data_IF_195849597887
#
_entry.id   IF_195849597887
#
_cell.length_a   1.000
_cell.length_b   1.000
_cell.length_c   1.000
_cell.angle_alpha   90.00
_cell.angle_beta   90.00
_cell.angle_gamma   90.00
#
_symmetry.space_group_name_H-M   'P 1'
#
loop_
_entity.id
_entity.type
_entity.pdbx_description
1 polymer ?
#
# COMPACT_ATOMS: atom_id res chain seq x y z
N UNK A 1 17.99 -23.03 -19.01
CA UNK A 1 17.66 -24.33 -19.60
C UNK A 1 16.51 -25.00 -19.86
N UNK A 2 15.99 -25.23 -21.01
CA UNK A 2 14.94 -25.84 -21.59
C UNK A 2 13.84 -26.55 -20.89
N UNK A 3 12.35 -26.64 -21.05
CA UNK A 3 11.68 -26.61 -22.39
C UNK A 3 10.57 -26.26 -22.10
N UNK A 4 9.90 -25.59 -23.53
CA UNK A 4 8.51 -25.22 -23.92
C UNK A 4 8.08 -25.94 -24.00
N UNK A 5 6.79 -26.38 -23.44
CA UNK A 5 5.51 -27.08 -23.62
C UNK A 5 4.53 -26.00 -24.44
N UNK A 6 4.48 -26.91 -26.40
CA UNK A 6 3.02 -26.29 -26.91
C UNK A 6 1.85 -26.97 -26.82
N UNK A 7 0.95 -26.21 -26.53
CA UNK A 7 -0.93 -26.56 -26.19
C UNK A 7 -1.33 -26.08 -27.68
N UNK A 8 -1.80 -26.85 -28.47
CA UNK A 8 -2.87 -27.17 -29.53
C UNK A 8 -4.10 -26.71 -29.69
N UNK A 9 -4.42 -26.20 -30.61
CA UNK A 9 -5.32 -24.91 -30.91
C UNK A 9 -5.85 -26.01 -31.32
N UNK A 10 -7.23 -26.50 -31.05
CA UNK A 10 -8.88 -27.08 -31.94
C UNK A 10 -8.68 -26.48 -33.29
N UNK A 11 -8.65 -27.30 -34.22
CA UNK A 11 -9.00 -27.20 -36.13
C UNK A 11 -10.23 -26.89 -35.65
N UNK A 12 -10.84 -25.72 -36.43
CA UNK A 12 -12.17 -25.97 -37.11
C UNK A 12 -11.76 -25.24 -38.41
N UNK A 13 -12.33 -26.63 -38.79
CA UNK A 13 -13.68 -26.44 -40.25
C UNK A 13 -12.74 -26.32 -41.48
N UNK A 14 -11.69 -27.44 -42.64
CA UNK A 14 -11.40 -27.29 -43.52
C UNK A 14 -13.14 -26.71 -44.45
N UNK A 15 -12.59 -25.46 -45.14
CA UNK A 15 -13.36 -25.43 -46.54
C UNK A 15 -13.03 -25.82 -48.12
N UNK A 16 -13.82 -26.55 -48.17
CA UNK A 16 -13.34 -27.02 -50.08
C UNK A 16 -12.58 -25.71 -50.74
N UNK A 17 -11.45 -25.74 -50.96
CA UNK A 17 -11.38 -24.76 -52.43
C UNK A 17 -11.85 -24.72 -53.60
N UNK A 18 -12.70 -24.28 -54.23
CA UNK A 18 -13.07 -24.39 -55.50
C UNK A 18 -12.38 -22.76 -56.06
N UNK A 19 -11.61 -22.65 -56.84
CA UNK A 19 -11.08 -21.77 -58.03
C UNK A 19 -12.46 -20.86 -58.36
N UNK A 20 -12.43 -19.58 -58.53
CA UNK A 20 -13.11 -18.77 -58.75
C UNK A 20 -13.97 -17.56 -58.09
N UNK A 21 -13.81 -17.56 -56.53
CA UNK A 21 -14.92 -16.50 -55.17
C UNK A 21 -13.67 -15.56 -55.26
N UNK A 22 -13.62 -14.03 -56.20
CA UNK A 22 -13.10 -13.17 -55.10
C UNK A 22 -13.54 -13.36 -53.68
N UNK A 23 -12.55 -12.63 -52.92
CA UNK A 23 -12.60 -12.91 -52.08
C UNK A 23 -13.47 -11.28 -50.70
N UNK A 24 -14.99 -11.78 -51.22
CA UNK A 24 -15.76 -11.03 -51.03
C UNK A 24 -15.10 -10.43 -49.33
N UNK A 25 -14.65 -9.59 -48.99
CA UNK A 25 -14.65 -8.55 -47.63
C UNK A 25 -15.78 -8.69 -46.86
N UNK A 26 -15.35 -9.21 -45.68
CA UNK A 26 -16.96 -9.94 -44.60
C UNK A 26 -16.81 -8.41 -44.25
N UNK A 27 -18.53 -8.86 -43.93
CA UNK A 27 -19.44 -7.50 -43.65
C UNK A 27 -18.87 -6.44 -42.75
N UNK A 28 -18.04 -6.55 -41.89
CA UNK A 28 -17.40 -6.39 -40.82
C UNK A 28 -16.00 -5.95 -41.53
N UNK A 29 -15.48 -6.29 -42.21
CA UNK A 29 -13.83 -5.36 -42.65
C UNK A 29 -14.70 -3.81 -43.68
N UNK A 30 -15.96 -4.27 -44.44
CA UNK A 30 -15.70 -3.35 -45.25
C UNK A 30 -16.79 -2.28 -44.46
N UNK A 31 -17.07 -2.58 -43.13
CA UNK A 31 -17.54 -1.68 -42.40
C UNK A 31 -16.47 -0.58 -41.46
N UNK A 32 -15.43 -2.14 -41.20
CA UNK A 32 -14.59 -1.58 -40.37
C UNK A 32 -13.37 -0.05 -41.12
N UNK A 33 -13.51 -0.20 -42.64
CA UNK A 33 -12.98 0.57 -43.49
C UNK A 33 -13.74 1.83 -43.73
N UNK A 34 -15.06 2.00 -43.62
CA UNK A 34 -15.80 2.74 -44.11
C UNK A 34 -16.01 3.40 -43.02
N UNK A 35 -15.79 3.21 -41.45
CA UNK A 35 -16.09 3.94 -40.28
C UNK A 35 -14.71 4.85 -39.70
N UNK A 36 -13.43 4.00 -40.39
CA UNK A 36 -12.03 4.63 -40.55
C UNK A 36 -12.20 5.64 -41.78
N UNK A 37 -12.88 5.40 -42.83
CA UNK A 37 -13.16 6.53 -43.91
C UNK A 37 -13.66 7.75 -43.65
N UNK A 38 -14.58 7.53 -42.43
CA UNK A 38 -15.84 8.72 -41.85
C UNK A 38 -14.94 9.88 -40.47
N UNK A 39 -14.03 8.62 -40.11
CA UNK A 39 -12.80 8.81 -38.93
C UNK A 39 -11.65 9.71 -39.45
N UNK A 40 -11.61 9.37 -40.67
CA UNK A 40 -10.02 9.75 -41.50
C UNK A 40 -10.27 11.37 -42.18
N UNK A 41 -11.34 11.22 -42.97
CA UNK A 41 -12.55 12.43 -43.54
C UNK A 41 -12.62 13.52 -42.63
N UNK A 42 -12.83 13.34 -41.31
CA UNK A 42 -12.48 14.74 -40.45
C UNK A 42 -14.37 15.34 -40.82
N UNK A 43 -15.50 14.88 -40.48
CA UNK A 43 -16.57 15.72 -40.68
C UNK A 43 -16.59 16.76 -41.34
N UNK A 44 -16.89 16.37 -42.78
CA UNK A 44 -17.44 17.45 -43.75
C UNK A 44 -18.85 17.42 -43.68
N UNK A 45 -19.76 16.59 -42.86
CA UNK A 45 -21.22 16.98 -42.08
C UNK A 45 -20.84 15.32 -41.07
N UNK A 46 -21.79 15.97 -39.67
CA UNK A 46 -21.80 14.49 -39.30
C UNK A 46 -22.82 14.21 -40.18
N UNK A 47 -22.84 12.58 -39.90
CA UNK A 47 -23.98 11.77 -40.58
C UNK A 47 -25.18 12.13 -39.85
N UNK A 48 -26.26 12.28 -40.58
CA UNK A 48 -27.29 12.19 -39.83
C UNK A 48 -27.24 11.52 -38.95
N UNK A 49 -28.22 11.46 -37.74
CA UNK A 49 -28.10 10.67 -36.98
C UNK A 49 -29.57 9.69 -37.10
N UNK A 50 -30.66 10.14 -38.22
CA UNK A 50 -31.39 9.36 -38.38
C UNK A 50 -31.06 7.92 -39.75
N UNK A 51 -29.75 8.42 -40.52
CA UNK A 51 -29.33 7.62 -41.55
C UNK A 51 -29.35 5.84 -41.23
N UNK A 52 -30.39 5.16 -41.67
CA UNK A 52 -30.55 4.21 -42.24
C UNK A 52 -29.28 3.57 -41.60
N UNK A 53 -28.35 3.73 -42.85
CA UNK A 53 -26.94 2.96 -42.51
C UNK A 53 -26.15 3.17 -41.48
N UNK A 54 -26.01 3.99 -40.78
CA UNK A 54 -25.47 4.20 -39.37
C UNK A 54 -26.21 3.26 -38.40
N UNK A 55 -27.47 3.24 -38.36
CA UNK A 55 -28.17 2.13 -37.22
C UNK A 55 -27.73 0.93 -37.98
N UNK A 56 -27.68 0.51 -39.50
CA UNK A 56 -27.51 -0.74 -39.68
C UNK A 56 -26.29 -1.15 -39.55
N UNK A 57 -25.21 -0.10 -39.39
CA UNK A 57 -23.80 -0.26 -39.43
C UNK A 57 -23.65 -0.68 -38.11
N UNK A 58 -24.37 -0.03 -36.77
CA UNK A 58 -24.49 -0.51 -35.27
C UNK A 58 -25.21 -1.50 -34.92
N UNK A 59 -25.93 -1.62 -35.32
CA UNK A 59 -26.47 -3.28 -35.21
C UNK A 59 -25.23 -4.41 -35.60
N UNK A 60 -24.63 -4.50 -37.22
CA UNK A 60 -23.61 -5.09 -37.39
C UNK A 60 -23.06 -5.17 -36.33
N UNK A 61 -22.14 -4.05 -35.81
CA UNK A 61 -20.92 -4.21 -34.67
C UNK A 61 -21.60 -4.65 -33.46
N UNK A 62 -22.70 -4.36 -32.97
CA UNK A 62 -23.36 -4.98 -31.50
C UNK A 62 -23.48 -6.80 -31.86
N UNK A 63 -23.29 -7.32 -33.11
CA UNK A 63 -23.12 -8.52 -33.60
C UNK A 63 -21.31 -9.04 -33.78
N UNK A 64 -20.51 -8.31 -33.71
CA UNK A 64 -19.21 -8.43 -33.50
C UNK A 64 -18.77 -8.44 -32.24
N UNK A 65 -17.50 -9.67 -32.35
CA UNK A 65 -16.48 -9.41 -31.22
C UNK A 65 -16.02 -8.10 -30.61
N UNK A 66 -15.53 -8.08 -29.63
CA UNK A 66 -15.30 -6.64 -29.32
C UNK A 66 -13.42 -6.37 -29.88
N UNK A 67 -12.91 -7.31 -29.85
CA UNK A 67 -11.47 -7.40 -30.84
C UNK A 67 -11.90 -6.61 -31.82
N UNK A 68 -12.51 -6.77 -32.78
CA UNK A 68 -13.04 -6.06 -33.80
C UNK A 68 -13.25 -4.87 -33.92
N UNK A 69 -13.94 -4.38 -33.38
CA UNK A 69 -13.91 -3.05 -32.68
C UNK A 69 -13.07 -1.89 -32.61
N UNK A 70 -11.93 -2.97 -31.49
CA UNK A 70 -10.37 -3.06 -31.00
C UNK A 70 -9.53 -2.44 -32.01
N UNK A 71 -9.23 -3.48 -32.98
CA UNK A 71 -8.34 -3.46 -34.15
C UNK A 71 -8.75 -2.51 -34.96
N UNK A 72 -10.01 -2.83 -35.44
CA UNK A 72 -10.63 -2.12 -36.42
C UNK A 72 -11.05 -0.63 -36.71
N UNK A 73 -11.19 -0.16 -35.56
CA UNK A 73 -11.60 1.41 -35.10
C UNK A 73 -11.07 2.15 -34.26
N UNK A 74 -11.34 1.84 -32.59
CA UNK A 74 -10.66 2.36 -31.85
C UNK A 74 -9.07 2.30 -31.46
N UNK A 75 -8.35 1.19 -32.19
CA UNK A 75 -6.81 1.68 -32.30
C UNK A 75 -6.60 2.37 -33.48
N UNK A 76 -6.90 2.58 -34.72
CA UNK A 76 -6.75 3.52 -35.85
C UNK A 76 -7.13 4.77 -35.57
N UNK A 77 -8.15 5.08 -34.56
CA UNK A 77 -8.17 6.35 -33.70
C UNK A 77 -7.72 7.21 -33.14
N UNK A 78 -7.06 6.19 -32.18
CA UNK A 78 -6.55 6.45 -30.83
C UNK A 78 -4.79 7.27 -31.70
N UNK A 79 -4.43 5.88 -32.60
CA UNK A 79 -3.14 6.23 -33.65
C UNK A 79 -3.35 7.26 -33.78
N UNK A 80 -4.22 7.71 -34.79
CA UNK A 80 -4.51 8.73 -35.57
C UNK A 80 -4.90 10.27 -35.36
N UNK A 81 -5.15 10.07 -33.97
CA UNK A 81 -5.07 11.64 -33.10
C UNK A 81 -6.61 12.14 -32.92
N UNK A 82 -7.57 10.83 -33.51
CA UNK A 82 -9.10 11.40 -33.98
C UNK A 82 -10.21 10.34 -33.03
N UNK A 83 -9.39 9.95 -31.85
CA UNK A 83 -10.63 9.74 -30.79
C UNK A 83 -11.69 10.52 -30.36
N UNK A 84 -11.60 11.52 -30.49
CA UNK A 84 -12.76 12.39 -29.95
C UNK A 84 -13.88 12.42 -31.18
N UNK A 85 -13.61 12.29 -32.39
CA UNK A 85 -14.36 12.13 -33.64
C UNK A 85 -15.12 10.70 -33.28
N UNK A 86 -14.43 9.83 -32.85
CA UNK A 86 -15.18 8.18 -32.43
C UNK A 86 -16.14 8.49 -31.22
N UNK A 87 -15.96 9.48 -30.51
CA UNK A 87 -16.30 9.58 -28.90
C UNK A 87 -17.69 10.17 -29.28
N UNK A 88 -17.88 11.52 -30.24
CA UNK A 88 -18.92 12.00 -30.28
C UNK A 88 -20.08 10.85 -31.45
N UNK A 89 -19.06 10.28 -32.43
CA UNK A 89 -19.80 9.01 -33.20
C UNK A 89 -20.72 8.20 -32.09
N UNK A 90 -20.21 8.11 -31.49
CA UNK A 90 -20.58 6.79 -30.14
C UNK A 90 -21.63 7.41 -29.35
N UNK A 91 -21.53 8.82 -28.99
CA UNK A 91 -22.80 9.48 -28.38
C UNK A 91 -23.89 9.79 -29.31
N UNK A 92 -23.20 10.38 -30.63
CA UNK A 92 -24.54 10.14 -31.22
C UNK A 92 -25.05 9.59 -31.31
N UNK A 93 -24.92 8.06 -31.57
CA UNK A 93 -25.44 6.78 -31.91
C UNK A 93 -26.70 6.61 -30.27
N UNK A 94 -25.94 6.55 -29.40
CA UNK A 94 -26.53 6.04 -28.03
C UNK A 94 -26.01 6.81 -26.83
N UNK A 95 -26.76 8.19 -26.26
CA UNK A 95 -26.32 9.47 -25.74
C UNK A 95 -25.96 7.91 -24.53
N UNK A 96 -26.54 7.54 -23.54
CA UNK A 96 -26.21 6.77 -22.43
C UNK A 96 -24.89 5.70 -22.31
N UNK A 97 -24.59 5.46 -24.00
CA UNK A 97 -23.48 4.53 -24.18
C UNK A 97 -23.27 2.93 -23.69
N UNK A 98 -24.94 2.93 -23.07
CA UNK A 98 -25.11 1.28 -22.79
C UNK A 98 -24.78 0.06 -23.67
N UNK A 99 -25.19 0.32 -25.41
CA UNK A 99 -25.09 -0.37 -25.72
C UNK A 99 -23.55 -0.66 -26.40
N UNK A 100 -22.65 0.35 -26.28
CA UNK A 100 -21.34 0.64 -26.14
C UNK A 100 -20.56 -0.33 -25.40
N UNK A 101 -21.19 -0.80 -24.05
CA UNK A 101 -20.35 -1.01 -22.79
C UNK A 101 -19.58 -1.99 -22.74
N UNK A 102 -19.75 -3.24 -23.66
CA UNK A 102 -18.72 -4.14 -23.74
C UNK A 102 -17.49 -3.72 -24.49
N UNK A 103 -18.18 -2.96 -25.63
CA UNK A 103 -16.80 -2.46 -26.42
C UNK A 103 -16.17 -1.46 -25.79
N UNK A 104 -16.40 -0.72 -24.84
CA UNK A 104 -15.47 0.48 -24.56
C UNK A 104 -14.94 -0.54 -23.11
N UNK A 105 -15.36 -1.34 -22.33
CA UNK A 105 -14.95 -2.01 -21.65
C UNK A 105 -13.64 -2.94 -22.23
N UNK A 106 -13.66 -3.44 -23.28
CA UNK A 106 -12.89 -4.14 -23.84
C UNK A 106 -11.48 -3.40 -24.09
N UNK A 107 -12.03 -1.86 -24.89
CA UNK A 107 -10.68 -0.80 -24.96
C UNK A 107 -9.92 -0.22 -24.03
N UNK A 108 -10.72 -0.34 -22.46
CA UNK A 108 -9.83 0.31 -21.54
C UNK A 108 -9.02 -0.97 -20.83
N UNK A 109 -9.37 -2.67 -21.30
CA UNK A 109 -8.76 -3.50 -21.53
C UNK A 109 -7.32 -3.41 -22.23
N UNK A 110 -7.70 -3.03 -23.40
CA UNK A 110 -6.73 -2.94 -24.19
C UNK A 110 -5.61 -2.18 -23.98
N UNK A 111 -6.17 -0.52 -23.54
CA UNK A 111 -5.15 0.20 -23.42
C UNK A 111 -4.56 0.08 -21.76
N UNK A 112 -5.27 -0.57 -20.70
CA UNK A 112 -3.86 -1.08 -19.36
C UNK A 112 -3.02 -2.01 -20.23
N UNK A 113 -3.17 -3.16 -21.18
CA UNK A 113 -2.46 -4.22 -21.40
C UNK A 113 -1.26 -3.36 -22.20
N UNK A 114 -1.32 -2.39 -22.64
CA UNK A 114 -0.59 -1.40 -23.96
C UNK A 114 0.06 -0.55 -23.07
N UNK A 115 -0.38 -0.80 -21.37
CA UNK A 115 0.32 0.81 -20.72
C UNK A 115 -0.16 2.07 -21.12
N UNK A 116 -0.94 2.52 -22.14
CA UNK A 116 -1.39 3.60 -22.47
C UNK A 116 -2.72 4.62 -21.50
N UNK A 117 -1.96 5.04 -20.45
CA UNK A 117 -3.01 5.53 -19.20
C UNK A 117 -3.69 7.00 -19.42
N UNK A 118 -2.97 7.71 -20.26
CA UNK A 118 -3.54 9.00 -20.61
C UNK A 118 -4.69 8.53 -21.62
N UNK A 119 -4.48 7.52 -22.71
CA UNK A 119 -5.43 7.84 -23.48
C UNK A 119 -7.15 6.75 -22.57
N UNK A 120 -6.68 6.25 -21.47
CA UNK A 120 -7.34 5.53 -20.82
C UNK A 120 -8.21 6.29 -20.02
N UNK A 121 -7.26 7.13 -19.60
CA UNK A 121 -8.02 8.41 -18.43
C UNK A 121 -9.01 8.90 -18.94
N UNK A 122 -8.41 9.38 -20.53
CA UNK A 122 -9.92 10.12 -21.40
C UNK A 122 -11.09 9.78 -21.75
N UNK A 123 -10.57 8.23 -21.99
CA UNK A 123 -11.88 6.93 -22.19
C UNK A 123 -12.54 7.18 -21.19
N UNK A 124 -12.24 6.96 -19.76
CA UNK A 124 -13.08 6.48 -18.53
C UNK A 124 -13.23 7.94 -18.38
N UNK A 125 -13.41 9.19 -18.35
CA UNK A 125 -14.11 10.48 -18.44
C UNK A 125 -15.16 10.22 -19.43
N UNK A 126 -14.51 10.18 -20.64
CA UNK A 126 -15.51 10.05 -21.25
C UNK A 126 -16.97 8.90 -21.57
N UNK A 127 -16.61 8.14 -20.97
CA UNK A 127 -17.80 6.93 -20.20
C UNK A 127 -18.26 7.20 -18.93
N UNK A 128 -17.87 8.29 -18.42
CA UNK A 128 -18.16 8.93 -17.04
C UNK A 128 -18.05 8.06 -16.09
N UNK A 129 -17.02 6.87 -15.83
CA UNK A 129 -16.55 6.15 -14.97
C UNK A 129 -15.62 6.39 -14.07
N UNK A 130 -16.20 7.36 -13.11
CA UNK A 130 -15.41 8.11 -12.10
C UNK A 130 -15.07 6.91 -11.17
N UNK A 131 -14.99 6.06 -10.87
CA UNK A 131 -13.93 4.69 -9.94
C UNK A 131 -13.22 4.93 -10.66
N UNK A 132 -12.95 4.25 -12.10
CA UNK A 132 -11.79 4.05 -12.40
C UNK A 132 -10.68 4.83 -12.99
N UNK A 133 -11.64 5.95 -13.51
CA UNK A 133 -10.79 7.79 -13.81
C UNK A 133 -10.33 7.40 -12.31
N UNK A 134 -10.73 7.61 -11.18
CA UNK A 134 -10.17 8.20 -9.63
C UNK A 134 -8.77 7.39 -9.68
N UNK A 135 -8.82 5.73 -10.17
CA UNK A 135 -7.64 4.39 -9.71
C UNK A 135 -6.56 4.90 -10.93
N UNK A 136 -7.04 5.35 -12.12
CA UNK A 136 -5.94 5.73 -12.86
C UNK A 136 -5.09 6.92 -12.45
N UNK A 137 -6.15 8.05 -11.59
CA UNK A 137 -5.46 9.40 -10.99
C UNK A 137 -4.38 8.84 -9.80
N UNK A 138 -4.62 7.63 -8.99
CA UNK A 138 -4.15 7.30 -8.44
C UNK A 138 -2.47 6.56 -8.52
N UNK A 139 -2.83 5.87 -9.94
CA UNK A 139 -1.86 5.62 -10.87
C UNK A 139 -0.52 6.83 -11.46
N UNK A 140 -1.13 7.41 -12.12
CA UNK A 140 -0.22 8.72 -12.26
C UNK A 140 0.33 9.87 -11.09
N UNK A 141 -0.47 9.48 -10.17
CA UNK A 141 0.27 9.97 -9.16
C UNK A 141 2.14 9.19 -8.44
N UNK A 142 1.95 8.09 -8.68
CA UNK A 142 2.81 7.16 -8.37
C UNK A 142 3.52 6.85 -9.21
N UNK A 143 3.35 7.31 -10.72
CA UNK A 143 4.26 6.82 -11.83
C UNK A 143 5.40 7.65 -11.85
N UNK A 144 6.49 6.75 -11.54
CA UNK A 144 7.95 6.79 -11.55
C UNK A 144 8.47 8.24 -11.28
N UNK A 145 8.02 7.79 -9.87
CA UNK A 145 8.45 8.67 -8.31
C UNK A 145 9.32 8.02 -7.77
N UNK A 146 10.86 8.53 -7.98
CA UNK A 146 11.51 8.24 -6.97
C UNK A 146 11.37 8.92 -5.34
N UNK A 147 11.25 9.91 -5.53
CA UNK A 147 11.22 10.97 -4.04
C UNK A 147 9.44 11.68 -3.65
N UNK A 148 9.51 11.74 -2.59
CA UNK A 148 8.33 12.77 -2.10
C UNK A 148 8.56 13.87 -2.74
N UNK A 149 9.31 14.62 -2.78
CA UNK A 149 9.50 15.92 -3.78
C UNK A 149 8.70 15.53 -5.08
N UNK A 150 8.83 14.69 -5.72
CA UNK A 150 8.46 14.41 -7.21
C UNK A 150 7.02 14.00 -6.81
N UNK A 151 6.60 13.18 -5.76
CA UNK A 151 5.35 12.65 -4.92
C UNK A 151 3.99 14.30 -4.85
N UNK A 152 5.23 15.18 -4.29
CA UNK A 152 4.53 16.61 -3.90
C UNK A 152 4.52 17.48 -5.14
N UNK A 153 4.37 17.22 -6.73
CA UNK A 153 4.68 18.00 -7.28
C UNK A 153 3.41 16.92 -8.27
N UNK A 154 2.91 15.95 -7.95
CA UNK A 154 1.86 14.87 -8.20
C UNK A 154 1.10 14.84 -7.41
N UNK A 155 0.49 15.91 -6.76
CA UNK A 155 -0.74 16.02 -5.86
C UNK A 155 -1.99 16.23 -6.67
N UNK A 156 -1.52 17.05 -7.48
CA UNK A 156 -2.84 17.48 -8.24
C UNK A 156 -3.85 16.20 -8.87
N UNK A 157 -2.65 15.03 -8.93
CA UNK A 157 -4.05 13.58 -9.53
C UNK A 157 -4.33 13.69 -8.30
N UNK A 158 -4.21 13.51 -7.15
CA UNK A 158 -4.26 12.98 -5.77
C UNK A 158 -6.74 13.46 -5.58
N UNK A 159 -5.82 14.87 -6.09
CA UNK A 159 -6.89 15.51 -5.88
C UNK A 159 -8.06 15.35 -6.73
N UNK A 160 -7.96 15.36 -8.31
CA UNK A 160 -8.45 14.62 -9.59
C UNK A 160 -9.21 13.86 -8.95
N UNK A 161 -8.56 12.65 -8.47
CA UNK A 161 -9.09 11.01 -8.34
C UNK A 161 -9.93 11.55 -6.51
N UNK A 162 -9.84 12.66 -5.79
CA UNK A 162 -10.96 12.39 -4.75
C UNK A 162 -12.13 13.25 -5.32
N UNK A 163 -11.92 13.88 -6.35
CA UNK A 163 -13.22 14.99 -6.98
C UNK A 163 -13.84 13.86 -7.56
N UNK A 164 -13.53 12.73 -8.23
CA UNK A 164 -13.89 11.83 -9.20
C UNK A 164 -14.76 10.95 -8.31
N UNK A 165 -14.35 10.46 -6.71
CA UNK A 165 -14.92 9.86 -5.93
C UNK A 165 -16.09 10.53 -5.83
N UNK A 166 -15.79 11.57 -5.48
CA UNK A 166 -17.16 13.06 -4.42
C UNK A 166 -18.45 12.93 -5.70
N UNK A 167 -17.77 13.15 -7.02
CA UNK A 167 -18.97 12.67 -8.11
C UNK A 167 -19.64 11.80 -7.75
N UNK A 168 -18.82 10.52 -8.26
CA UNK A 168 -19.63 9.33 -8.09
C UNK A 168 -20.42 9.06 -6.89
N UNK A 169 -20.01 9.35 -5.37
CA UNK A 169 -21.48 9.53 -4.03
C UNK A 169 -22.13 10.87 -4.34
N UNK A 170 -22.15 11.81 -5.15
CA UNK A 170 -23.33 12.47 -5.62
C UNK A 170 -24.46 11.88 -6.53
N UNK A 171 -24.02 11.27 -7.48
CA UNK A 171 -24.48 10.78 -8.40
C UNK A 171 -25.10 9.23 -7.91
N UNK A 172 -24.72 8.64 -6.69
CA UNK A 172 -25.07 7.12 -6.21
C UNK A 172 -26.26 7.42 -5.29
N UNK A 173 -26.07 8.87 -4.34
CA UNK A 173 -27.09 8.76 -3.27
C UNK A 173 -28.59 9.72 -4.49
N UNK A 174 -28.24 10.29 -5.75
CA UNK A 174 -29.38 10.79 -6.03
C UNK A 174 -30.03 9.73 -7.06
N UNK A 175 -29.70 8.76 -7.34
CA UNK A 175 -30.09 7.82 -8.55
C UNK A 175 -31.18 6.52 -7.28
N UNK A 176 -31.54 6.95 -5.88
CA UNK A 176 -32.18 6.17 -5.27
C UNK A 176 -33.78 6.52 -5.54
N UNK A 177 -34.05 7.57 -7.09
CA UNK A 177 -35.12 7.89 -7.38
C UNK A 177 -35.13 7.66 -9.52
N UNK A 178 -35.09 6.91 -9.85
CA UNK A 178 -35.67 6.21 -11.03
C UNK A 178 -34.64 6.07 -12.34
N UNK A 179 -33.53 6.76 -12.14
CA UNK A 179 -32.12 6.40 -13.28
C UNK A 179 -31.36 4.98 -13.05
N UNK A 180 -31.51 4.28 -13.80
CA UNK A 180 -30.79 2.52 -13.77
C UNK A 180 -28.62 3.36 -14.03
N UNK A 181 -27.89 2.67 -13.05
CA UNK A 181 -26.73 3.30 -14.18
C UNK A 181 -26.54 2.53 -14.53
N UNK A 182 -25.30 2.84 -15.72
CA UNK A 182 -25.58 1.53 -16.65
C UNK A 182 -24.42 0.78 -16.12
N UNK A 183 -24.29 -0.41 -16.72
CA UNK A 183 -23.98 -1.60 -16.49
C UNK A 183 -22.11 -1.64 -16.16
N UNK A 184 -21.55 -1.32 -17.25
CA UNK A 184 -20.30 -1.44 -17.33
C UNK A 184 -19.55 -0.29 -17.02
N UNK A 185 -20.00 1.01 -15.96
CA UNK A 185 -19.15 1.92 -14.83
C UNK A 185 -19.00 0.84 -13.50
N UNK A 186 -18.03 1.07 -13.65
CA UNK A 186 -17.14 0.14 -12.15
C UNK A 186 -18.48 0.93 -10.80
N UNK A 187 -18.88 -0.20 -10.50
CA UNK A 187 -19.77 0.15 -9.02
C UNK A 187 -18.39 -0.22 -7.63
N UNK A 188 -18.84 0.49 -6.76
CA UNK A 188 -18.06 0.52 -5.62
C UNK A 188 -19.15 0.67 -4.24
N UNK A 189 -18.92 0.13 -3.34
CA UNK A 189 -19.97 0.33 -2.13
C UNK A 189 -19.35 1.54 -1.56
N UNK A 190 -20.35 2.67 -0.74
CA UNK A 190 -20.19 3.79 -0.29
C UNK A 190 -18.82 3.67 0.61
N UNK A 191 -19.37 2.78 1.78
CA UNK A 191 -18.20 2.36 2.61
C UNK A 191 -16.72 2.02 1.99
N UNK A 192 -16.76 1.28 1.10
CA UNK A 192 -15.06 1.06 0.56
C UNK A 192 -14.86 2.78 -0.58
N UNK A 193 -16.23 3.31 -1.13
CA UNK A 193 -15.16 4.62 -1.29
C UNK A 193 -14.88 5.70 -0.23
N UNK A 194 -15.62 5.90 0.55
CA UNK A 194 -15.60 6.56 1.85
C UNK A 194 -13.58 5.96 2.56
N UNK A 195 -13.59 4.97 2.31
CA UNK A 195 -12.45 4.42 2.89
C UNK A 195 -10.87 4.88 1.40
N UNK A 196 -11.58 4.85 0.38
CA UNK A 196 -10.71 5.06 -0.30
C UNK A 196 -10.07 7.00 -0.65
N UNK A 197 -11.24 7.88 0.04
CA UNK A 197 -11.49 8.99 0.44
C UNK A 197 -10.44 9.28 1.22
N UNK A 198 -10.52 8.55 2.61
CA UNK A 198 -9.59 9.00 3.57
C UNK A 198 -8.29 8.15 3.33
N UNK A 199 -8.02 7.28 2.56
CA UNK A 199 -6.83 6.91 1.89
C UNK A 199 -5.99 8.29 1.24
N UNK A 200 -6.52 8.53 0.39
CA UNK A 200 -6.62 9.48 -0.23
C UNK A 200 -5.95 10.52 0.49
N UNK A 201 -7.02 11.23 1.52
CA UNK A 201 -6.73 12.15 2.10
C UNK A 201 -5.11 11.98 2.82
N UNK A 202 -4.92 10.80 3.51
CA UNK A 202 -4.18 10.58 4.59
C UNK A 202 -2.84 10.38 3.67
N UNK A 203 -2.89 9.70 2.74
CA UNK A 203 -1.84 10.19 1.73
C UNK A 203 -1.18 11.47 1.32
N UNK A 204 -2.36 12.49 0.89
CA UNK A 204 -2.07 14.12 0.46
C UNK A 204 -1.01 14.52 1.88
N UNK A 205 -1.72 14.19 2.90
CA UNK A 205 -1.17 14.88 3.98
C UNK A 205 0.47 14.35 4.42
N UNK A 206 0.72 12.92 4.61
CA UNK A 206 1.92 11.76 4.39
C UNK A 206 2.98 13.02 3.39
N UNK A 207 2.22 12.73 1.77
CA UNK A 207 3.32 13.60 0.80
C UNK A 207 3.84 14.91 0.97
N UNK A 208 2.69 15.75 1.51
CA UNK A 208 2.99 17.11 2.19
C UNK A 208 4.20 16.90 3.04
N UNK A 209 3.82 16.25 4.15
CA UNK A 209 5.07 16.48 5.40
C UNK A 209 6.35 15.99 4.99
N UNK A 210 6.05 14.43 4.26
CA UNK A 210 7.31 14.45 3.44
C UNK A 210 8.36 14.69 3.13
N UNK A 211 7.61 15.93 1.86
CA UNK A 211 7.97 16.70 0.50
C UNK A 211 8.58 18.08 1.51
N UNK A 212 8.10 18.19 2.74
CA UNK A 212 8.90 19.75 3.23
C UNK A 212 9.66 18.80 3.94
N UNK A 213 9.98 17.97 4.88
CA UNK A 213 11.46 17.11 5.08
C UNK A 213 11.91 17.03 4.00
N UNK A 214 12.28 16.40 2.91
CA UNK A 214 13.20 16.23 1.56
C UNK A 214 13.44 17.77 1.14
N UNK A 215 12.73 18.62 0.77
CA UNK A 215 13.22 19.86 0.68
C UNK A 215 13.88 20.58 1.63
N UNK A 216 13.61 20.27 3.03
CA UNK A 216 14.91 20.96 4.07
C UNK A 216 15.59 20.31 4.27
N UNK A 217 16.21 18.99 3.40
CA UNK A 217 17.15 18.07 3.79
C UNK A 217 17.42 17.16 4.90
N UNK A 218 16.14 17.46 6.28
CA UNK A 218 16.39 16.62 7.20
C UNK A 218 16.37 15.24 6.86
N UNK A 219 15.57 14.60 5.52
CA UNK A 219 15.11 13.15 5.29
C UNK A 219 16.32 12.94 4.01
N UNK A 220 17.10 11.82 4.23
CA UNK A 220 17.90 11.17 3.16
C UNK A 220 17.32 9.86 2.68
N UNK A 221 17.51 9.61 1.92
CA UNK A 221 17.72 7.98 0.83
C UNK A 221 16.44 6.93 1.24
N UNK A 222 15.79 6.87 0.24
CA UNK A 222 14.41 6.10 -0.36
C UNK A 222 15.09 4.53 -1.35
N UNK A 223 14.99 3.53 -0.58
CA UNK A 223 14.94 2.31 -1.17
C UNK A 223 13.38 2.47 -2.14
N UNK A 224 13.90 2.15 -3.35
CA UNK A 224 12.61 1.74 -4.45
C UNK A 224 12.44 0.07 -4.67
N UNK A 225 11.01 0.58 -4.50
CA UNK A 225 9.86 1.82 -4.87
C UNK A 225 9.53 2.17 -3.75
N UNK A 226 9.36 4.01 -4.34
CA UNK A 226 8.99 4.80 -3.45
C UNK A 226 7.82 4.03 -2.37
N UNK A 227 7.59 3.95 -1.31
CA UNK A 227 6.74 3.34 -0.36
C UNK A 227 5.51 4.26 -0.34
N UNK A 228 4.02 4.35 -0.57
CA UNK A 228 3.45 5.02 -0.44
C UNK A 228 1.65 3.98 0.52
N UNK A 229 0.53 4.56 0.60
CA UNK A 229 -0.65 4.38 1.31
C UNK A 229 -1.24 3.57 0.41
N UNK A 230 -0.92 3.56 -0.73
CA UNK A 230 -1.60 2.54 -1.70
C UNK A 230 -1.06 1.15 -2.11
N UNK A 231 0.48 1.08 -1.80
CA UNK A 231 0.86 -0.20 -1.13
C UNK A 231 0.45 -1.22 -0.40
N UNK A 232 1.43 -2.88 -0.01
CA UNK A 232 0.76 -3.82 0.66
C UNK A 232 1.21 -3.40 1.94
N UNK A 233 1.09 -3.80 3.18
CA UNK A 233 1.62 -3.19 4.18
C UNK A 233 2.23 -3.23 4.76
N UNK A 234 3.35 -3.67 4.26
CA UNK A 234 4.94 -3.34 4.18
C UNK A 234 5.16 -1.79 3.51
N UNK A 235 4.74 -1.65 2.73
CA UNK A 235 4.79 -0.74 1.91
C UNK A 235 4.16 0.95 3.38
N UNK A 236 3.19 0.63 3.58
CA UNK A 236 2.42 1.24 4.61
C UNK A 236 3.09 0.90 6.11
N UNK A 237 3.97 0.48 6.44
CA UNK A 237 4.62 0.50 7.86
C UNK A 237 5.90 1.28 7.24
N UNK A 238 6.73 1.05 5.86
CA UNK A 238 7.75 2.20 5.38
C UNK A 238 7.36 3.21 5.45
N UNK A 239 5.96 3.40 4.98
CA UNK A 239 5.37 5.18 4.89
C UNK A 239 5.58 5.40 6.61
N UNK A 240 5.17 5.18 7.70
CA UNK A 240 5.24 5.09 9.03
C UNK A 240 6.18 5.08 9.95
N UNK A 241 7.35 4.45 9.64
CA UNK A 241 8.81 4.64 9.30
C UNK A 241 9.29 5.97 9.42
N UNK A 242 9.32 6.34 7.33
CA UNK A 242 9.82 7.27 7.19
C UNK A 242 9.01 8.64 7.84
N UNK A 243 7.54 8.58 7.52
CA UNK A 243 7.14 9.76 8.62
C UNK A 243 7.82 10.10 9.67
N UNK A 244 7.64 9.18 10.73
CA UNK A 244 8.52 9.40 12.67
C UNK A 244 10.01 10.07 11.98
N UNK A 245 10.68 9.46 10.90
CA UNK A 245 11.96 9.79 10.94
C UNK A 245 12.46 11.04 9.92
N UNK A 246 11.14 11.44 9.47
CA UNK A 246 11.60 12.51 8.36
C UNK A 246 11.33 13.80 8.88
N UNK A 247 10.68 14.42 10.14
CA UNK A 247 10.48 15.28 10.55
C UNK A 247 11.67 15.63 11.54
N UNK A 248 11.48 16.95 12.17
CA UNK A 248 13.35 17.58 12.60
C UNK A 248 13.73 16.54 14.00
N UNK A 249 12.57 15.96 14.48
CA UNK A 249 11.96 15.75 16.30
C UNK A 249 10.60 14.45 15.61
N UNK A 250 10.67 13.39 16.24
CA UNK A 250 10.08 12.16 16.15
C UNK A 250 8.43 12.80 16.45
N UNK A 251 8.26 13.91 16.84
CA UNK A 251 6.49 14.16 17.46
C UNK A 251 6.40 14.79 16.33
N UNK A 252 6.54 15.29 15.42
CA UNK A 252 6.29 15.92 14.35
C UNK A 252 5.73 15.16 13.21
N UNK A 253 6.40 14.15 13.46
CA UNK A 253 5.65 12.49 12.33
C UNK A 253 4.88 11.64 12.92
N UNK A 254 5.05 11.63 14.03
CA UNK A 254 4.20 10.74 15.23
C UNK A 254 3.23 10.25 14.92
N UNK A 255 1.67 11.79 15.06
CA UNK A 255 0.42 11.62 15.21
C UNK A 255 0.07 11.01 13.31
N UNK A 256 0.68 11.90 12.18
CA UNK A 256 0.71 10.81 11.10
C UNK A 256 1.06 9.55 11.24
N UNK A 257 1.87 9.04 11.02
CA UNK A 257 2.55 7.46 11.69
C UNK A 257 1.37 6.76 12.17
N UNK A 258 1.34 7.36 13.38
CA UNK A 258 0.21 6.95 13.99
C UNK A 258 -1.00 6.37 13.64
N UNK A 259 -1.57 7.57 13.08
CA UNK A 259 -2.95 7.28 12.44
C UNK A 259 -2.93 6.41 11.14
N UNK A 260 -1.89 6.42 10.30
CA UNK A 260 -1.22 5.29 9.44
C UNK A 260 -1.58 3.83 9.83
N UNK A 261 -0.75 3.67 10.75
CA UNK A 261 -0.92 1.89 11.69
C UNK A 261 -2.01 1.68 12.06
N UNK A 262 -2.97 2.67 12.50
CA UNK A 262 -4.23 2.65 13.20
C UNK A 262 -5.37 2.29 11.95
N UNK A 263 -4.98 3.40 11.15
CA UNK A 263 -6.41 2.89 9.67
C UNK A 263 -6.14 2.29 9.19
N UNK A 264 -4.99 1.58 8.96
CA UNK A 264 -4.88 0.22 7.81
C UNK A 264 -4.75 -0.90 9.22
N UNK A 265 -4.70 -0.81 10.62
CA UNK A 265 -4.29 -1.90 11.53
C UNK A 265 -3.40 -2.87 11.01
N UNK A 266 -2.37 -2.06 10.85
CA UNK A 266 -0.67 -2.58 10.87
C UNK A 266 -0.17 -2.57 12.24
N UNK A 267 1.18 -3.71 12.65
CA UNK A 267 1.64 -3.87 13.86
C UNK A 267 2.75 -2.53 13.99
N UNK A 268 1.79 -1.76 15.52
CA UNK A 268 2.61 -1.02 15.76
C UNK A 268 3.65 -1.04 16.05
N UNK A 269 3.92 -2.07 17.22
CA UNK A 269 5.30 -2.45 17.58
C UNK A 269 6.61 -2.81 17.16
N UNK A 270 6.44 -3.54 15.79
CA UNK A 270 7.38 -4.18 14.39
C UNK A 270 7.42 -2.41 14.30
N UNK A 271 6.38 -1.61 13.77
CA UNK A 271 7.09 -0.48 13.10
C UNK A 271 7.68 0.21 14.04
N UNK A 272 7.49 1.00 15.39
CA UNK A 272 8.12 1.46 16.31
C UNK A 272 9.31 0.65 16.48
N UNK A 273 9.97 -0.39 16.85
CA UNK A 273 10.89 -1.05 16.66
C UNK A 273 12.18 -1.12 15.40
N UNK A 274 11.00 -1.00 14.34
CA UNK A 274 12.12 -0.60 13.19
C UNK A 274 12.45 1.28 13.09
N UNK A 275 11.38 1.84 13.48
CA UNK A 275 12.24 3.49 13.38
C UNK A 275 13.52 3.67 14.55
N UNK A 276 13.07 2.91 15.97
CA UNK A 276 14.11 3.10 16.95
C UNK A 276 15.30 2.36 16.65
N UNK A 277 15.41 1.10 15.48
CA UNK A 277 16.49 0.77 15.59
C UNK A 277 17.15 1.74 14.48
N UNK A 278 16.93 2.83 13.39
CA UNK A 278 17.20 3.27 12.74
C UNK A 278 18.03 4.64 12.85
N UNK A 279 17.03 5.24 14.18
CA UNK A 279 17.65 5.90 15.63
C UNK A 279 18.63 5.54 16.22
N UNK A 280 19.19 4.65 16.52
CA UNK A 280 19.98 4.04 17.01
C UNK A 280 21.51 3.67 15.97
N UNK A 281 20.89 3.60 14.84
CA UNK A 281 21.79 3.79 13.83
C UNK A 281 22.15 5.21 13.46
N UNK A 282 21.60 6.36 13.74
CA UNK A 282 22.26 7.21 13.24
C UNK A 282 22.48 8.06 14.60
N UNK A 283 22.82 7.46 16.02
CA UNK A 283 23.02 7.92 17.10
C UNK A 283 21.94 9.24 17.90
N UNK A 284 21.06 8.86 17.98
CA UNK A 284 19.71 9.95 18.28
C UNK A 284 18.83 9.45 19.24
N UNK A 285 19.63 9.05 20.19
CA UNK A 285 19.13 8.79 21.23
C UNK A 285 17.90 9.27 22.25
N UNK A 286 18.12 11.01 22.15
CA UNK A 286 17.02 11.69 22.86
C UNK A 286 15.37 11.27 22.06
N UNK A 287 15.94 11.13 20.82
CA UNK A 287 14.36 11.00 20.11
C UNK A 287 13.63 9.62 20.13
N UNK A 288 14.45 8.41 20.84
CA UNK A 288 13.94 7.10 21.24
C UNK A 288 13.37 7.75 22.50
N UNK A 289 14.02 8.09 23.49
CA UNK A 289 13.08 8.43 24.25
C UNK A 289 11.59 9.43 24.21
N UNK A 290 12.06 10.11 22.89
CA UNK A 290 10.82 11.19 22.64
C UNK A 290 9.57 10.18 22.04
N UNK A 291 10.64 9.00 21.45
CA UNK A 291 9.87 7.67 20.84
C UNK A 291 8.17 7.03 21.95
N UNK A 292 9.04 6.73 22.79
CA UNK A 292 8.44 6.10 23.97
C UNK A 292 7.52 7.37 24.50
N UNK A 293 7.57 8.33 24.66
CA UNK A 293 6.56 8.98 25.38
C UNK A 293 5.30 9.07 24.49
N UNK A 294 6.17 9.39 22.98
CA UNK A 294 4.66 9.49 21.96
C UNK A 294 3.52 8.41 22.23
N UNK A 295 4.50 6.98 22.05
CA UNK A 295 3.95 6.11 22.22
C UNK A 295 3.09 5.70 23.43
N UNK A 296 3.64 6.22 24.50
CA UNK A 296 2.59 6.09 26.20
C UNK A 296 1.90 6.60 26.16
N UNK A 297 1.92 7.79 25.44
CA UNK A 297 0.77 8.59 25.37
C UNK A 297 -0.04 9.12 24.44
N UNK A 298 -0.34 7.69 23.54
CA UNK A 298 -1.10 7.64 22.22
C UNK A 298 -2.32 6.83 22.67
N UNK A 299 -2.14 6.19 24.21
CA UNK A 299 -3.24 5.46 24.44
C UNK A 299 -3.82 4.17 23.81
N UNK A 300 -3.15 3.45 22.68
CA UNK A 300 -3.43 2.31 21.70
C UNK A 300 -1.85 1.63 22.35
N UNK A 301 -1.16 2.10 22.46
CA UNK A 301 0.00 0.99 22.81
C UNK A 301 -0.06 0.62 23.91
N UNK A 302 0.40 -1.22 23.75
CA UNK A 302 0.51 -1.89 25.64
C UNK A 302 1.25 -0.89 25.87
N UNK A 303 1.30 -1.30 27.52
CA UNK A 303 2.68 -0.54 27.85
C UNK A 303 4.13 -1.70 27.56
N UNK A 304 3.48 -2.97 27.28
CA UNK A 304 4.84 -3.66 27.13
C UNK A 304 5.45 -3.40 25.95
N UNK A 305 5.08 -2.60 25.02
CA UNK A 305 5.47 -2.09 23.44
C UNK A 305 6.60 -1.52 23.60
N UNK A 306 6.64 -0.11 24.63
CA UNK A 306 7.70 0.52 25.09
C UNK A 306 9.13 -0.44 25.66
N UNK A 307 8.78 -1.06 26.18
CA UNK A 307 9.73 -2.58 26.96
C UNK A 307 9.98 -3.42 25.53
N UNK A 308 9.41 -3.50 24.48
CA UNK A 308 9.48 -4.09 23.36
C UNK A 308 10.97 -3.74 22.57
N UNK A 309 10.32 -2.03 22.57
CA UNK A 309 10.99 -1.31 21.76
C UNK A 309 12.37 -1.30 22.36
N UNK A 310 12.30 -1.18 23.11
CA UNK A 310 13.74 -0.81 24.02
C UNK A 310 14.10 -2.14 24.19
N UNK A 311 14.01 -3.09 24.23
CA UNK A 311 14.62 -4.95 23.90
C UNK A 311 15.71 -4.94 22.60
N UNK A 312 14.57 -4.14 22.00
CA UNK A 312 14.96 -3.97 20.19
C UNK A 312 15.91 -3.51 19.93
N UNK A 313 16.36 -2.21 20.52
CA UNK A 313 17.15 -1.45 20.73
C UNK A 313 18.91 -1.88 20.96
N UNK A 314 18.40 -2.70 21.98
CA UNK A 314 19.77 -3.32 22.54
C UNK A 314 20.23 -4.44 21.77
N UNK A 315 19.85 -5.10 21.08
CA UNK A 315 20.59 -5.86 19.76
C UNK A 315 21.66 -5.03 19.36
N UNK A 316 21.65 -4.20 18.96
CA UNK A 316 22.73 -3.40 18.67
C UNK A 316 23.93 -2.89 19.43
N UNK A 317 23.45 -3.28 21.02
CA UNK A 317 24.41 -2.20 22.08
C UNK A 317 25.83 -2.10 22.12
N UNK A 318 26.47 -2.92 20.98
CA UNK A 318 27.97 -2.92 21.00
C UNK A 318 28.10 -1.25 20.40
N UNK A 319 27.51 -0.55 19.78
CA UNK A 319 26.73 0.42 18.98
C UNK A 319 26.41 1.84 19.61
N UNK A 320 26.02 1.39 21.16
CA UNK A 320 25.59 2.32 21.86
C UNK A 320 26.51 2.94 23.01
N UNK A 321 26.90 4.00 23.49
CA UNK A 321 27.64 4.66 24.61
C UNK A 321 27.13 4.23 25.53
N UNK A 322 28.15 3.61 26.96
CA UNK A 322 27.77 2.90 28.24
C UNK A 322 26.53 3.99 28.46
N UNK A 323 26.89 5.10 28.90
CA UNK A 323 26.03 6.21 29.64
C UNK A 323 24.58 5.91 28.71
N UNK A 324 23.98 5.76 27.58
CA UNK A 324 23.02 6.02 26.96
C UNK A 324 22.53 4.80 26.81
N UNK A 325 23.11 3.37 26.85
CA UNK A 325 23.21 1.85 26.97
C UNK A 325 22.43 1.95 28.40
N UNK A 326 22.63 2.44 29.54
CA UNK A 326 22.32 2.49 30.74
C UNK A 326 20.97 3.56 30.91
N UNK A 327 20.99 4.27 30.30
CA UNK A 327 19.64 5.42 30.17
C UNK A 327 18.56 4.33 29.49
N UNK A 328 18.51 3.95 28.58
CA UNK A 328 17.46 3.22 27.69
C UNK A 328 17.34 1.20 28.48
N UNK A 329 18.00 0.81 29.26
CA UNK A 329 17.82 -0.32 30.27
C UNK A 329 16.90 0.13 31.65
N UNK A 330 17.78 1.25 31.60
CA UNK A 330 16.81 2.07 33.05
C UNK A 330 15.10 2.40 32.92
N UNK A 331 15.15 2.84 31.80
CA UNK A 331 13.42 3.25 30.95
C UNK A 331 12.72 1.91 30.41
N UNK A 332 13.14 0.40 31.04
CA UNK A 332 12.37 -0.53 31.07
C UNK A 332 11.74 -0.40 32.41
N UNK A 333 10.21 -0.97 31.86
CA UNK A 333 9.40 -1.05 33.35
C UNK A 333 9.35 -1.99 33.90
N UNK A 334 9.02 -3.28 32.90
CA UNK A 334 9.04 -4.91 33.94
C UNK A 334 10.43 -4.91 34.25
N UNK A 335 10.12 -5.57 35.40
CA UNK A 335 11.54 -6.28 35.74
C UNK A 335 12.48 -7.25 34.98
N UNK A 336 11.21 -8.44 34.40
CA UNK A 336 12.24 -9.02 33.87
C UNK A 336 12.49 -8.90 32.38
N UNK A 337 11.74 -8.13 32.07
CA UNK A 337 12.64 -7.42 30.51
C UNK A 337 13.78 -6.39 30.98
N UNK A 338 14.04 -6.24 32.04
CA UNK A 338 15.30 -5.27 32.51
C UNK A 338 16.16 -6.27 32.63
N UNK A 339 16.00 -7.31 33.40
CA UNK A 339 17.11 -8.80 33.47
C UNK A 339 17.42 -8.88 32.28
N UNK A 340 16.48 -9.49 31.54
CA UNK A 340 16.41 -9.62 30.07
C UNK A 340 17.67 -8.53 29.30
N UNK A 341 17.20 -7.56 29.48
CA UNK A 341 18.16 -6.49 29.01
C UNK A 341 19.65 -6.31 29.41
N UNK A 342 19.90 -6.67 30.93
CA UNK A 342 20.57 -6.69 31.06
C UNK A 342 22.09 -8.05 30.49
N UNK A 343 21.00 -8.50 30.98
CA UNK A 343 21.54 -10.16 30.51
C UNK A 343 22.47 -9.88 28.83
N UNK A 344 21.52 -9.75 28.15
CA UNK A 344 22.25 -9.25 26.59
C UNK A 344 23.29 -8.23 26.18
N UNK A 345 23.25 -7.30 27.50
CA UNK A 345 24.04 -6.33 27.30
C UNK A 345 25.99 -6.85 28.11
N UNK A 346 25.34 -7.94 28.75
CA UNK A 346 26.73 -8.69 29.21
C UNK A 346 26.58 -8.38 30.70
N UNK A 347 25.96 -7.71 31.19
CA UNK A 347 25.90 -6.63 32.85
C UNK A 347 25.72 -7.91 33.67
N UNK A 348 25.81 -8.57 34.18
CA UNK A 348 25.50 -9.59 34.70
C UNK A 348 24.95 -9.51 36.48
N UNK A 349 26.49 -8.42 37.16
CA UNK A 349 26.03 -7.87 38.34
C UNK A 349 24.48 -7.87 38.44
N UNK A 350 24.49 -6.38 37.33
CA UNK A 350 23.15 -5.70 37.94
C UNK A 350 21.52 -6.68 37.28
N UNK A 351 21.50 -7.51 36.33
CA UNK A 351 20.65 -8.62 36.32
C UNK A 351 20.46 -9.14 37.37
N UNK A 352 21.74 -9.91 38.17
CA UNK A 352 21.48 -10.10 39.49
C UNK A 352 20.67 -9.80 40.46
N UNK A 353 21.16 -8.07 40.63
CA UNK A 353 20.70 -7.37 41.76
C UNK A 353 19.17 -6.88 41.52
N UNK A 354 18.55 -6.97 40.24
CA UNK A 354 17.28 -7.26 39.98
C UNK A 354 16.23 -8.16 40.33
N UNK A 355 16.78 -9.15 39.88
CA UNK A 355 16.02 -10.87 39.95
C UNK A 355 16.53 -11.00 41.12
N UNK A 356 16.81 -10.75 42.62
CA UNK A 356 17.22 -10.93 43.89
C UNK A 356 15.66 -10.39 44.30
N UNK A 357 15.57 -9.07 44.08
CA UNK A 357 14.78 -8.16 44.14
C UNK A 357 12.93 -8.78 44.42
N UNK A 358 12.61 -9.32 43.30
CA UNK A 358 11.21 -10.01 42.88
C UNK A 358 10.90 -11.13 44.14
N UNK A 359 10.14 -11.54 44.03
CA UNK A 359 8.97 -12.10 44.41
C UNK A 359 9.58 -14.08 44.14
N UNK A 360 9.75 -14.78 45.69
CA UNK A 360 10.82 -15.60 45.29
C UNK A 360 10.82 -16.68 44.45
N UNK A 361 9.30 -17.20 43.85
CA UNK A 361 9.15 -18.06 43.14
C UNK A 361 9.74 -17.43 41.76
N UNK A 362 9.32 -15.74 40.71
CA UNK A 362 9.90 -15.44 40.04
C UNK A 362 11.59 -15.03 40.24
N UNK A 363 11.96 -14.51 41.32
CA UNK A 363 13.52 -14.55 41.71
C UNK A 363 14.43 -16.27 41.58
N UNK A 364 13.98 -17.39 41.71
CA UNK A 364 14.50 -18.43 42.01
C UNK A 364 14.78 -18.26 39.97
N UNK A 365 13.71 -17.79 39.13
CA UNK A 365 13.85 -18.62 37.64
C UNK A 365 15.02 -17.51 37.18
N UNK A 366 14.94 -16.09 37.56
CA UNK A 366 15.89 -14.81 37.04
C UNK A 366 16.71 -15.90 37.40
N UNK A 367 17.24 -15.64 38.75
CA UNK A 367 18.28 -16.18 39.04
C UNK A 367 18.96 -16.93 38.60
N UNK A 368 18.58 -18.20 38.44
CA UNK A 368 18.73 -19.41 37.07
C UNK A 368 19.24 -18.81 35.99
N UNK A 369 18.65 -17.85 35.22
CA UNK A 369 18.91 -17.67 33.88
C UNK A 369 20.59 -17.06 34.08
N UNK A 370 20.62 -15.88 35.18
CA UNK A 370 21.87 -15.12 35.30
C UNK A 370 23.05 -16.24 35.40
N UNK A 371 22.31 -17.14 36.41
CA UNK A 371 23.55 -18.31 36.95
C UNK A 371 24.14 -18.53 35.00
N UNK A 372 23.12 -19.10 34.64
CA UNK A 372 23.47 -19.79 32.89
C UNK A 372 24.49 -19.02 32.27
N UNK A 373 24.12 -17.60 31.93
CA UNK A 373 24.65 -16.48 31.61
C UNK A 373 25.69 -16.47 32.37
N UNK A 374 26.18 -16.00 33.26
CA UNK A 374 27.44 -16.45 33.96
C UNK A 374 28.77 -17.25 33.92
N UNK A 375 27.83 -18.79 33.37
CA UNK A 375 28.67 -19.77 33.71
C UNK A 375 29.31 -19.94 32.01
N UNK A 376 28.08 -19.29 30.91
CA UNK A 376 28.58 -18.79 29.39
C UNK A 376 29.67 -17.91 29.41
N UNK A 377 29.35 -17.03 29.95
CA UNK A 377 30.51 -15.92 29.86
C UNK A 377 31.98 -16.19 30.47
N UNK A 378 32.15 -17.02 31.48
CA UNK A 378 33.12 -17.34 32.86
C UNK A 378 33.30 -16.47 33.56
N UNK A 379 31.59 -16.12 33.95
CA UNK A 379 32.54 -14.73 35.17
C UNK A 379 31.82 -15.59 36.96
N UNK A 380 32.88 -16.09 37.18
CA UNK A 380 33.13 -16.78 38.40
C UNK A 380 32.22 -16.11 39.02
N UNK A 381 32.33 -15.04 39.63
CA UNK A 381 32.06 -14.29 40.79
C UNK A 381 30.51 -14.01 40.87
N UNK A 382 29.82 -14.16 39.73
CA UNK A 382 28.67 -13.93 39.50
C UNK A 382 27.91 -15.33 39.74
N UNK A 383 28.40 -16.45 39.21
CA UNK A 383 27.76 -17.61 39.03
C UNK A 383 27.90 -18.37 40.58
N UNK A 384 29.07 -17.75 41.14
CA UNK A 384 29.25 -17.83 42.94
C UNK A 384 28.14 -17.74 43.57
N UNK A 385 27.64 -15.91 43.61
CA UNK A 385 26.96 -15.49 44.47
C UNK A 385 25.64 -16.16 43.96
N UNK A 386 25.03 -16.38 42.74
CA UNK A 386 23.86 -17.14 41.86
C UNK A 386 23.71 -18.46 42.91
N UNK A 387 24.86 -19.35 43.06
CA UNK A 387 24.44 -20.55 43.39
C UNK A 387 24.58 -20.18 44.79
N UNK A 388 24.80 -19.55 45.81
CA UNK A 388 24.88 -19.14 46.76
C UNK A 388 23.49 -18.61 47.08
N UNK A 389 22.78 -17.47 46.80
CA UNK A 389 21.38 -17.51 46.72
C UNK A 389 20.44 -18.69 46.47
N UNK A 390 20.79 -19.30 45.50
CA UNK A 390 19.82 -20.40 45.10
C UNK A 390 19.62 -21.66 46.09
N UNK A 391 20.94 -21.90 46.96
CA UNK A 391 20.84 -22.80 47.59
C UNK A 391 20.21 -22.43 49.09
N UNK A 392 20.31 -21.41 49.57
CA UNK A 392 19.64 -20.41 51.01
C UNK A 392 18.46 -20.22 50.62
N UNK A 393 18.55 -20.31 49.57
CA UNK A 393 16.67 -19.86 48.80
C UNK A 393 15.71 -21.36 49.23
N UNK A 394 16.64 -22.28 48.27
CA UNK A 394 15.67 -23.46 48.27
C UNK A 394 15.70 -24.05 50.04
N UNK A 395 16.52 -23.64 50.59
CA UNK A 395 16.03 -24.39 52.26
C UNK A 395 15.05 -23.24 53.07
N UNK A 396 14.54 -22.18 52.16
CA UNK A 396 13.55 -21.35 52.99
C UNK A 396 12.42 -21.38 52.69
N UNK A 397 12.15 -21.87 51.24
CA UNK A 397 11.31 -22.72 50.74
C UNK A 397 10.69 -24.14 51.52
N UNK A 398 11.27 -24.88 51.50
CA UNK A 398 11.39 -26.32 52.33
C UNK A 398 10.59 -25.74 53.51
N UNK A 399 11.39 -24.56 54.40
CA UNK A 399 10.21 -24.68 56.16
C UNK A 399 9.03 -23.80 55.73
N UNK A 400 8.72 -22.71 54.94
CA UNK A 400 7.07 -22.23 54.52
C UNK A 400 6.24 -23.06 54.15
N UNK A 401 6.20 -24.91 53.77
CA UNK A 401 5.34 -25.23 53.70
C UNK A 401 4.91 -26.21 54.60
N UNK A 402 6.04 -26.41 55.27
CA UNK A 402 5.77 -26.69 57.02
C UNK A 402 4.47 -26.68 57.74
N UNK A 403 3.87 -25.32 57.88
CA UNK A 403 2.48 -24.98 58.89
C UNK A 403 1.78 -24.67 58.68
N UNK A 404 0.67 -25.73 58.34
CA UNK A 404 -0.78 -25.61 58.02
C UNK A 404 -1.39 -27.34 58.37
N UNK A 405 -1.28 -27.71 59.69
CA UNK A 405 -2.32 -27.92 60.38
C UNK A 405 -2.59 -27.42 61.60
#
# INVERSE_FOLDING_TARGET
MLPLGRNKVPGWIKQDEGPGAAHRPCVCHLWTRRMQKEIQNGCRAAPDPGSRLVTFCFVLLQESPPEVFIEGIFQPSYKSGKLHVLENLLESIDAPLESWGEYLLAACQHLQKKNYYHILYELQQFMKDQVRAAMTCIRFFSHKAKTYTELGEKLSWLLKARDHLKIYLQETSRSSKKKKTPFFRKKMTTADVSRHMNTLQLQMEVTRFLHRCESAGTSQTTTLPLPTLFGNNHMKMDVACKVMLGGKNVEDGFGIAFRVLQDFQLDAAATYCRAARQLVEQGKYSEIRQLLKCVSESGMAAKSDGDTILLNCLEAFKRIPPQELEGLIQAIHNDDNKVRAYLTCCKLRSAYLIAVKQEHSRATLLVQQVQQAATSSGDAVVQDICAQWLLTSHARGALGSGSRK
#
